data_IF_777918903029
#
_entry.id   IF_777918903029
#
_cell.length_a   1.000
_cell.length_b   1.000
_cell.length_c   1.000
_cell.angle_alpha   90.00
_cell.angle_beta   90.00
_cell.angle_gamma   90.00
#
_symmetry.space_group_name_H-M   'P 1'
#
loop_
_entity.id
_entity.type
_entity.pdbx_description
1 polymer ?
#
# COMPACT_ATOMS: atom_id res chain seq x y z
N UNK A 1 14.93 15.44 26.35
CA UNK A 1 13.79 15.44 25.52
C UNK A 1 14.11 15.66 24.37
N UNK A 2 14.91 14.56 23.57
CA UNK A 2 14.67 14.29 21.95
C UNK A 2 14.01 13.89 21.07
N UNK A 3 13.24 14.92 20.63
CA UNK A 3 11.74 14.46 19.74
C UNK A 3 12.86 13.78 18.31
N UNK A 4 12.15 12.57 18.25
CA UNK A 4 12.66 11.96 17.12
C UNK A 4 11.39 11.89 16.00
N UNK A 5 11.84 13.74 15.48
CA UNK A 5 11.29 13.79 14.13
C UNK A 5 11.55 13.18 13.15
N UNK A 6 11.14 11.54 12.96
CA UNK A 6 11.30 10.63 12.06
C UNK A 6 10.96 11.49 10.79
N UNK A 7 11.30 11.75 9.78
CA UNK A 7 10.87 12.18 8.74
C UNK A 7 9.85 12.37 8.10
N UNK A 8 8.90 12.45 8.07
CA UNK A 8 7.36 12.55 8.37
C UNK A 8 7.52 12.78 6.06
N UNK A 9 6.97 12.03 5.81
CA UNK A 9 6.93 11.53 4.43
C UNK A 9 6.30 12.61 4.08
N UNK A 10 6.38 13.78 2.83
CA UNK A 10 5.57 14.66 2.55
C UNK A 10 4.66 14.28 1.74
N UNK A 11 3.94 14.26 2.24
CA UNK A 11 2.48 13.73 1.05
C UNK A 11 1.47 14.84 0.78
N UNK A 12 1.38 15.93 1.64
CA UNK A 12 0.68 17.01 1.67
C UNK A 12 1.52 18.46 0.82
N UNK A 13 0.82 19.32 -0.12
CA UNK A 13 1.12 20.56 -0.62
C UNK A 13 1.43 21.60 0.88
N UNK A 14 1.57 22.63 0.77
CA UNK A 14 1.30 23.60 1.77
C UNK A 14 -0.02 23.72 2.36
N UNK A 15 -1.11 24.08 1.20
CA UNK A 15 -2.28 23.98 1.85
C UNK A 15 -2.60 23.16 2.09
N UNK A 16 -2.66 21.74 2.23
CA UNK A 16 -2.66 20.83 3.48
C UNK A 16 -3.35 19.34 2.58
N UNK A 17 -3.24 19.81 1.34
CA UNK A 17 -4.09 18.93 0.16
C UNK A 17 -3.01 17.95 0.19
N UNK A 18 -3.55 16.46 -0.08
CA UNK A 18 -3.03 15.31 -0.52
C UNK A 18 -2.36 15.32 -1.50
N UNK A 19 -1.54 15.22 -2.04
CA UNK A 19 -0.24 15.80 -3.52
C UNK A 19 0.13 14.22 -4.27
N UNK A 20 0.52 13.32 -2.95
CA UNK A 20 1.24 11.75 -3.31
C UNK A 20 0.68 11.34 -2.59
N UNK A 21 0.33 9.82 -2.62
CA UNK A 21 -0.29 8.57 -1.85
C UNK A 21 1.00 7.67 -1.50
N UNK A 22 1.83 7.90 -0.86
CA UNK A 22 2.98 7.24 -0.47
C UNK A 22 3.39 6.59 0.72
N UNK A 23 2.24 6.79 1.74
CA UNK A 23 2.47 6.07 2.83
C UNK A 23 0.73 6.10 3.50
N UNK A 24 0.27 5.06 4.61
CA UNK A 24 -0.56 5.48 5.25
C UNK A 24 -0.10 5.60 6.66
N UNK A 25 1.16 5.45 7.17
CA UNK A 25 1.50 6.43 8.40
C UNK A 25 1.64 7.57 8.61
N UNK A 26 1.00 8.22 9.42
CA UNK A 26 0.66 9.46 9.66
C UNK A 26 -0.51 10.21 8.86
N UNK A 27 -0.76 9.44 7.83
CA UNK A 27 -2.04 10.32 7.46
C UNK A 27 -3.40 10.19 8.43
N UNK A 28 -3.82 11.48 8.32
CA UNK A 28 -5.34 12.32 8.98
C UNK A 28 -6.13 11.03 9.07
N UNK A 29 -6.99 10.80 10.22
CA UNK A 29 -8.03 9.85 10.32
C UNK A 29 -9.22 10.33 9.10
N UNK A 30 -9.34 11.68 8.83
CA UNK A 30 -10.20 12.42 8.01
C UNK A 30 -10.19 12.22 6.55
N UNK A 31 -8.69 12.05 6.65
CA UNK A 31 -8.20 11.97 4.77
C UNK A 31 -8.70 10.52 4.65
N UNK A 32 -7.79 9.20 5.58
CA UNK A 32 -8.54 8.29 5.14
C UNK A 32 -10.14 8.07 5.04
N UNK A 33 -11.16 8.42 5.69
CA UNK A 33 -11.97 8.65 6.20
C UNK A 33 -12.56 8.87 3.98
N UNK A 34 -12.59 10.10 4.08
CA UNK A 34 -12.62 10.44 2.33
C UNK A 34 -12.44 9.90 1.80
N UNK A 35 -10.65 9.49 1.77
CA UNK A 35 -10.58 8.32 0.56
C UNK A 35 -11.63 7.34 0.47
N UNK A 36 -12.04 6.66 1.17
CA UNK A 36 -12.87 5.54 1.56
C UNK A 36 -14.16 5.94 1.33
N UNK A 37 -14.99 7.45 1.64
CA UNK A 37 -15.74 7.48 0.92
C UNK A 37 -15.73 7.89 -0.79
N UNK A 38 -15.21 8.50 -0.80
CA UNK A 38 -14.74 8.51 -2.45
C UNK A 38 -14.58 7.38 -3.34
N UNK A 39 -14.02 6.46 -2.39
CA UNK A 39 -14.24 4.97 -3.19
C UNK A 39 -15.61 4.55 -3.38
N UNK A 40 -16.49 4.80 -2.43
CA UNK A 40 -17.73 3.95 -2.10
C UNK A 40 -18.97 4.83 -3.23
N UNK A 41 -18.29 5.76 -3.88
CA UNK A 41 -19.11 6.46 -5.00
C UNK A 41 -18.93 5.56 -6.20
N UNK A 42 -17.67 5.45 -6.80
CA UNK A 42 -17.54 4.42 -7.64
C UNK A 42 -17.81 3.16 -7.37
N UNK A 43 -18.70 2.75 -6.74
CA UNK A 43 -18.87 1.36 -6.99
C UNK A 43 -19.59 1.34 -8.50
N UNK A 44 -20.73 2.29 -8.12
CA UNK A 44 -21.45 1.95 -9.64
C UNK A 44 -20.59 1.42 -10.77
N UNK A 45 -19.49 2.01 -11.02
CA UNK A 45 -18.98 2.22 -12.35
C UNK A 45 -18.19 0.81 -12.10
N UNK A 46 -18.15 -0.16 -11.46
CA UNK A 46 -17.69 -1.44 -10.88
C UNK A 46 -18.72 -2.49 -11.68
N UNK A 47 -20.12 -1.84 -11.39
CA UNK A 47 -21.06 -2.75 -11.76
C UNK A 47 -21.16 -3.35 -12.89
N UNK A 48 -21.07 -4.82 -13.10
CA UNK A 48 -21.43 -5.43 -14.09
C UNK A 48 -22.35 -5.14 -15.40
N UNK A 49 -23.57 -4.96 -14.38
CA UNK A 49 -24.23 -4.65 -14.83
C UNK A 49 -24.83 -3.40 -16.01
N UNK A 50 -24.06 -2.82 -15.75
CA UNK A 50 -23.53 -1.03 -16.16
C UNK A 50 -23.07 -1.22 -17.57
N UNK A 51 -23.88 -0.76 -18.87
CA UNK A 51 -23.35 -0.63 -19.95
C UNK A 51 -22.01 0.26 -20.26
N UNK A 52 -21.97 1.31 -19.45
CA UNK A 52 -21.01 2.42 -19.49
C UNK A 52 -20.62 2.39 -17.86
N UNK A 53 -19.11 1.96 -18.18
CA UNK A 53 -18.13 1.65 -16.79
C UNK A 53 -17.43 2.82 -17.26
N UNK A 54 -17.37 4.26 -17.32
CA UNK A 54 -16.28 5.18 -17.66
C UNK A 54 -16.78 6.60 -17.37
N UNK A 55 -16.41 7.05 -16.34
CA UNK A 55 -16.45 8.76 -15.70
C UNK A 55 -15.30 9.57 -16.08
N UNK A 56 -15.92 10.65 -16.29
CA UNK A 56 -14.10 11.49 -17.09
C UNK A 56 -13.85 12.47 -16.09
N UNK A 57 -13.29 12.07 -15.21
CA UNK A 57 -12.43 12.72 -14.23
C UNK A 57 -11.69 12.89 -14.37
N UNK A 58 -11.00 12.54 -15.07
CA UNK A 58 -9.32 12.44 -15.28
C UNK A 58 -9.06 12.47 -16.83
N UNK A 59 -9.96 12.81 -17.52
CA UNK A 59 -10.06 13.37 -19.03
C UNK A 59 -8.43 14.44 -19.33
N UNK A 60 -8.39 14.19 -20.45
CA UNK A 60 -6.76 14.61 -20.56
C UNK A 60 -5.56 14.74 -19.69
N UNK A 61 -5.71 13.78 -18.73
CA UNK A 61 -5.12 13.22 -17.86
C UNK A 61 -3.55 12.07 -18.41
N UNK A 62 -2.52 12.23 -18.08
CA UNK A 62 -1.39 10.75 -18.36
C UNK A 62 -1.28 10.63 -17.13
N UNK A 63 -1.36 9.09 -16.67
CA UNK A 63 -0.86 8.12 -16.08
C UNK A 63 0.01 7.25 -16.35
N UNK A 64 1.14 7.66 -15.81
CA UNK A 64 1.80 6.28 -16.42
C UNK A 64 2.32 4.88 -14.86
N UNK A 65 1.74 4.08 -15.53
CA UNK A 65 2.45 2.77 -14.45
C UNK A 65 3.64 2.32 -14.65
N UNK A 66 4.96 2.83 -13.96
CA UNK A 66 5.88 2.24 -13.78
C UNK A 66 6.29 1.01 -13.05
N UNK A 67 6.52 0.01 -13.51
CA UNK A 67 6.35 -1.01 -12.90
C UNK A 67 7.88 -1.61 -12.90
N UNK A 68 9.04 -1.26 -11.79
CA UNK A 68 10.26 -2.18 -11.76
C UNK A 68 10.35 -3.28 -10.98
N UNK A 69 9.24 -3.91 -10.61
CA UNK A 69 8.71 -5.22 -9.94
C UNK A 69 7.55 -5.81 -10.41
N UNK A 70 7.93 -7.09 -11.09
CA UNK A 70 6.62 -7.93 -11.56
C UNK A 70 5.06 -7.61 -10.78
N UNK A 71 4.17 -7.24 -11.36
CA UNK A 71 3.26 -7.29 -10.48
C UNK A 71 2.07 -7.39 -11.68
N UNK A 72 0.90 -8.54 -12.20
CA UNK A 72 0.46 -8.42 -13.19
C UNK A 72 -0.92 -8.12 -12.75
N UNK A 73 -1.39 -8.41 -11.85
CA UNK A 73 -2.87 -7.96 -10.41
C UNK A 73 -2.59 -6.44 -10.58
N UNK A 74 -1.50 -6.18 -10.06
CA UNK A 74 -1.48 -4.35 -9.37
C UNK A 74 -1.31 -3.45 -10.49
N UNK A 75 -0.60 -4.22 -11.72
CA UNK A 75 -0.68 -3.08 -13.40
C UNK A 75 -1.69 -2.81 -13.51
N UNK A 76 -2.59 -4.56 -13.84
CA UNK A 76 -4.02 -4.52 -14.81
C UNK A 76 -4.53 -3.43 -13.79
N UNK A 77 -4.33 -3.61 -12.68
CA UNK A 77 -5.82 -2.76 -11.40
C UNK A 77 -5.91 -1.13 -12.05
N UNK A 78 -4.69 -0.75 -11.84
CA UNK A 78 -4.16 0.15 -12.21
C UNK A 78 -4.83 1.29 -13.37
N UNK A 79 -4.24 0.29 -14.47
CA UNK A 79 -4.64 0.19 -15.45
C UNK A 79 -6.04 0.50 -15.72
N UNK A 80 -7.01 -0.36 -15.59
CA UNK A 80 -8.53 -0.24 -15.88
C UNK A 80 -8.96 0.77 -14.66
N UNK A 81 -8.59 0.88 -13.52
CA UNK A 81 -9.02 2.36 -12.57
C UNK A 81 -9.00 3.35 -13.77
N UNK A 82 -7.60 3.89 -13.70
CA UNK A 82 -7.16 5.08 -14.41
C UNK A 82 -8.34 5.19 -16.05
N UNK A 83 -8.06 4.02 -16.91
CA UNK A 83 -8.61 3.91 -18.09
C UNK A 83 -10.55 4.82 -17.56
N UNK A 84 -10.85 3.87 -16.50
CA UNK A 84 -12.17 3.91 -16.16
C UNK A 84 -12.76 5.22 -15.78
N UNK A 85 -11.43 5.96 -15.28
CA UNK A 85 -11.62 7.37 -15.03
C UNK A 85 -11.07 8.23 -16.22
N UNK A 86 -11.11 7.97 -17.11
CA UNK A 86 -10.85 8.22 -19.23
C UNK A 86 -9.31 9.16 -19.03
N UNK A 87 -8.69 8.69 -18.09
CA UNK A 87 -6.66 9.17 -18.20
C UNK A 87 -6.27 8.37 -19.32
N UNK A 88 -5.80 8.86 -20.22
CA UNK A 88 -4.77 8.39 -21.08
C UNK A 88 -3.66 7.33 -19.80
N UNK A 89 -3.34 5.97 -20.23
CA UNK A 89 -3.01 5.30 -19.59
C UNK A 89 -1.57 4.63 -20.46
N UNK A 90 -0.42 4.98 -20.35
CA UNK A 90 0.86 4.28 -20.45
C UNK A 90 1.69 3.27 -19.37
N UNK A 91 1.93 2.09 -19.85
CA UNK A 91 2.52 0.98 -18.72
C UNK A 91 3.68 0.70 -18.93
N UNK A 92 5.01 1.20 -18.60
CA UNK A 92 6.07 1.23 -18.73
C UNK A 92 6.68 -0.12 -17.89
N UNK A 93 7.17 -1.17 -18.36
CA UNK A 93 8.10 -2.17 -17.92
C UNK A 93 10.24 -1.51 -18.08
N UNK A 94 10.10 -1.11 -16.93
CA UNK A 94 11.23 -0.41 -16.74
C UNK A 94 12.53 -1.21 -16.60
N UNK A 95 11.93 -2.56 -15.78
CA UNK A 95 12.89 -3.82 -15.40
C UNK A 95 13.48 -4.13 -16.54
N UNK A 96 13.07 -4.16 -17.99
CA UNK A 96 14.27 -4.04 -19.31
C UNK A 96 14.61 -3.42 -19.94
N UNK A 97 14.34 -2.31 -19.96
CA UNK A 97 14.77 -0.95 -20.80
C UNK A 97 15.67 0.07 -20.63
N UNK A 98 15.74 0.55 -18.96
CA UNK A 98 16.59 1.87 -18.88
C UNK A 98 17.76 1.50 -18.22
N UNK A 99 17.24 0.26 -17.07
CA UNK A 99 18.57 -0.35 -16.43
C UNK A 99 19.69 -0.77 -17.12
N UNK A 100 19.10 -1.09 -18.74
CA UNK A 100 20.54 -1.93 -19.09
C UNK A 100 21.40 -0.83 -20.19
N UNK A 101 21.02 0.88 -19.69
CA UNK A 101 21.59 1.35 -20.52
C UNK A 101 22.47 2.31 -19.43
N UNK A 102 22.29 2.30 -18.28
CA UNK A 102 22.89 2.93 -17.24
C UNK A 102 22.53 4.61 -16.59
N UNK A 103 21.01 4.58 -17.32
CA UNK A 103 20.09 6.11 -17.02
C UNK A 103 19.90 5.39 -15.31
N UNK A 104 19.87 6.62 -15.08
CA UNK A 104 19.56 6.75 -13.04
C UNK A 104 17.90 6.52 -12.67
N UNK A 105 16.99 6.20 -12.07
CA UNK A 105 15.89 6.40 -11.71
C UNK A 105 15.53 8.14 -11.81
N UNK A 106 16.09 8.62 -11.39
CA UNK A 106 15.35 9.90 -11.55
C UNK A 106 15.96 10.78 -13.16
N UNK A 107 16.34 10.39 -13.98
CA UNK A 107 16.65 10.93 -15.25
C UNK A 107 15.46 9.98 -16.02
N UNK A 108 15.24 8.88 -15.80
CA UNK A 108 14.10 8.36 -16.36
C UNK A 108 12.65 9.27 -15.79
N UNK A 109 12.22 9.43 -15.01
CA UNK A 109 11.35 10.38 -14.26
C UNK A 109 11.77 11.98 -15.07
N UNK A 110 12.30 12.29 -15.55
CA UNK A 110 12.41 13.56 -15.98
C UNK A 110 12.13 13.46 -17.42
N UNK A 111 13.00 12.51 -18.31
CA UNK A 111 12.12 11.98 -19.41
C UNK A 111 11.01 11.71 -19.54
N UNK A 112 10.15 11.50 -18.26
CA UNK A 112 8.73 11.28 -18.55
C UNK A 112 7.83 12.44 -18.26
N UNK A 113 8.52 13.19 -17.40
CA UNK A 113 8.13 14.68 -16.97
C UNK A 113 8.06 15.54 -17.90
N UNK A 114 8.94 15.45 -19.13
CA UNK A 114 8.90 16.40 -20.41
C UNK A 114 7.92 15.98 -21.26
N UNK A 115 7.16 14.55 -20.86
CA UNK A 115 6.50 13.39 -21.75
C UNK A 115 5.33 13.98 -21.27
N UNK A 116 4.73 14.89 -20.54
CA UNK A 116 3.52 15.65 -19.55
C UNK A 116 2.84 14.43 -18.64
N UNK A 117 3.61 13.29 -18.04
CA UNK A 117 3.28 12.63 -17.26
C UNK A 117 2.43 13.91 -15.94
N UNK A 118 1.05 13.53 -15.69
CA UNK A 118 0.09 13.93 -14.36
C UNK A 118 0.60 13.19 -13.04
N UNK A 119 0.80 11.96 -13.53
CA UNK A 119 0.31 11.13 -12.43
C UNK A 119 1.79 9.74 -12.88
N UNK A 120 2.16 9.42 -11.33
CA UNK A 120 2.94 8.08 -11.67
C UNK A 120 2.14 7.53 -10.64
N UNK A 121 2.36 5.98 -11.08
CA UNK A 121 2.28 5.21 -10.19
C UNK A 121 3.25 3.99 -10.10
N UNK A 122 3.85 4.01 -9.16
CA UNK A 122 5.05 3.38 -8.76
C UNK A 122 5.00 2.02 -7.89
N UNK A 123 5.71 1.03 -8.58
CA UNK A 123 5.87 -0.22 -8.03
C UNK A 123 7.41 -0.22 -8.09
N UNK A 124 8.08 -0.68 -6.92
CA UNK A 124 9.69 -0.72 -6.94
C UNK A 124 9.81 -1.44 -5.64
N UNK A 125 11.53 -2.84 -6.18
CA UNK A 125 11.33 -3.30 -5.07
C UNK A 125 12.31 -3.01 -4.03
N UNK A 126 12.92 -1.96 -4.30
CA UNK A 126 13.49 -0.72 -3.52
C UNK A 126 12.83 -0.07 -2.63
N UNK A 127 12.90 -0.59 -1.34
CA UNK A 127 11.72 0.51 -0.15
C UNK A 127 12.00 1.81 -0.67
N UNK A 128 11.05 2.92 -0.04
CA UNK A 128 11.45 4.02 -0.16
C UNK A 128 11.01 5.02 -1.84
N UNK A 129 11.48 4.47 -2.79
CA UNK A 129 11.79 4.85 -4.09
C UNK A 129 10.44 5.63 -4.66
N UNK A 130 9.19 4.95 -4.32
CA UNK A 130 8.36 6.43 -4.77
C UNK A 130 8.13 7.47 -3.73
N UNK A 131 9.02 7.85 -2.81
CA UNK A 131 9.37 9.06 -1.90
C UNK A 131 10.67 9.87 -2.45
N UNK A 132 11.05 9.09 -3.09
CA UNK A 132 12.60 9.68 -3.66
C UNK A 132 12.08 10.20 -4.98
N UNK A 133 10.99 9.98 -5.67
CA UNK A 133 10.56 10.17 -7.15
C UNK A 133 9.07 11.54 -6.47
N UNK A 134 8.97 11.23 -5.71
CA UNK A 134 7.77 12.29 -5.18
C UNK A 134 8.68 13.42 -4.82
N UNK A 135 9.95 13.76 -3.75
CA UNK A 135 10.24 15.06 -3.57
C UNK A 135 11.08 15.62 -4.94
N UNK A 136 11.46 14.48 -6.03
CA UNK A 136 11.65 15.16 -6.83
C UNK A 136 10.92 15.71 -8.51
N UNK A 137 9.71 15.29 -8.56
CA UNK A 137 8.55 15.90 -9.55
C UNK A 137 8.46 17.20 -9.28
N UNK A 138 7.86 17.66 -10.17
CA UNK A 138 7.44 19.29 -9.98
C UNK A 138 6.24 19.19 -9.31
N UNK A 139 5.77 19.88 -8.59
CA UNK A 139 4.43 19.82 -7.48
C UNK A 139 3.24 20.00 -8.53
N UNK A 140 2.78 20.04 -10.15
CA UNK A 140 1.76 19.18 -10.85
C UNK A 140 1.95 17.49 -11.00
N UNK A 141 2.62 17.44 -10.70
CA UNK A 141 2.80 15.27 -11.20
C UNK A 141 2.41 14.90 -9.68
N UNK A 142 1.66 14.25 -9.66
CA UNK A 142 1.06 13.12 -8.58
C UNK A 142 1.79 11.96 -8.57
N UNK A 143 2.08 11.57 -6.96
CA UNK A 143 2.48 9.68 -7.15
C UNK A 143 2.12 9.24 -6.16
N UNK A 144 1.69 8.10 -7.03
CA UNK A 144 1.00 7.14 -5.95
C UNK A 144 1.68 5.65 -5.88
N UNK A 145 1.93 5.52 -4.84
CA UNK A 145 2.55 3.73 -4.74
C UNK A 145 2.05 2.85 -4.37
N UNK A 146 2.49 1.47 -5.38
CA UNK A 146 1.60 0.64 -5.71
C UNK A 146 2.38 -0.61 -5.09
N UNK A 147 3.01 -0.06 -3.94
CA UNK A 147 4.18 -1.07 -3.07
C UNK A 147 5.86 -1.24 -3.70
N UNK A 148 5.79 -1.00 -2.40
CA UNK A 148 7.71 -0.31 -2.40
C UNK A 148 8.48 -1.67 -1.52
N UNK A 149 9.24 -2.25 -1.65
CA UNK A 149 10.13 -3.25 -1.16
C UNK A 149 9.40 -3.80 -0.22
N UNK A 150 10.10 -3.56 1.28
CA UNK A 150 9.36 -4.48 2.36
C UNK A 150 8.92 -2.95 3.17
N UNK A 151 8.39 -1.92 2.57
CA UNK A 151 8.10 -0.86 2.97
C UNK A 151 6.77 -0.31 3.54
N UNK A 152 5.88 -0.06 2.49
CA UNK A 152 4.32 0.14 1.81
C UNK A 152 3.64 -0.50 0.77
N UNK A 153 2.48 -0.68 1.19
CA UNK A 153 1.28 -0.57 -0.63
C UNK A 153 0.16 0.06 0.33
N UNK A 154 -0.19 1.19 0.15
CA UNK A 154 -1.09 2.12 0.56
C UNK A 154 -2.74 1.71 0.30
N UNK A 155 -2.30 1.74 -1.40
CA UNK A 155 -3.59 1.08 -1.86
C UNK A 155 -4.38 -0.08 -1.54
N UNK A 156 -3.15 -1.22 -1.04
CA UNK A 156 -3.49 -2.72 -0.85
C UNK A 156 -4.40 -2.15 0.34
N UNK A 157 -3.68 -1.22 1.87
CA UNK A 157 -3.87 -1.41 2.71
C UNK A 157 -5.50 -0.38 2.80
N UNK A 158 -5.86 0.65 1.76
CA UNK A 158 -7.09 1.42 1.84
C UNK A 158 -8.12 0.34 0.73
N UNK A 159 -7.89 -0.61 0.34
CA UNK A 159 -8.91 -1.49 -0.42
C UNK A 159 -8.81 -2.87 0.91
N UNK A 160 -8.18 -2.92 1.99
CA UNK A 160 -8.33 -4.16 3.12
C UNK A 160 -9.45 -3.24 4.00
N UNK A 161 -9.12 -1.89 3.84
CA UNK A 161 -9.93 -1.40 4.83
C UNK A 161 -11.09 -0.73 4.28
N UNK A 162 -11.18 -0.81 2.97
CA UNK A 162 -12.58 -0.69 2.32
C UNK A 162 -13.69 -1.55 2.42
N UNK A 163 -13.10 -3.10 2.27
CA UNK A 163 -13.52 -4.29 2.29
C UNK A 163 -14.24 -4.47 3.62
N UNK A 164 -13.11 -4.11 4.74
CA UNK A 164 -13.27 -4.35 6.02
C UNK A 164 -14.86 -3.40 6.70
N UNK A 165 -14.74 -2.19 6.14
CA UNK A 165 -15.97 -0.97 6.42
C UNK A 165 -17.44 -1.78 5.76
N UNK A 166 -17.27 -2.42 4.59
CA UNK A 166 -18.26 -2.68 3.92
C UNK A 166 -18.99 -3.96 4.57
N UNK A 167 -18.00 -4.79 5.09
CA UNK A 167 -19.36 -6.12 6.14
C UNK A 167 -19.20 -5.16 7.26
N UNK A 168 -18.34 -4.95 7.99
CA UNK A 168 -18.11 -4.90 9.63
C UNK A 168 -18.39 -2.76 10.02
N UNK A 169 -19.03 -2.02 8.75
CA UNK A 169 -19.41 -1.29 9.02
C UNK A 169 -18.63 0.31 9.34
N UNK A 170 -17.89 0.21 11.22
CA UNK A 170 -16.98 0.64 11.69
C UNK A 170 -15.70 -0.56 12.03
N UNK A 171 -14.15 0.68 12.29
CA UNK A 171 -13.33 -0.07 12.84
C UNK A 171 -13.59 0.03 14.36
N UNK A 172 -13.91 0.89 15.33
CA UNK A 172 -14.20 0.84 16.75
C UNK A 172 -14.76 -0.03 17.25
N UNK A 173 -14.11 -1.01 18.42
CA UNK A 173 -14.02 -2.32 18.52
C UNK A 173 -13.91 -3.62 18.00
N UNK A 174 -13.42 -3.04 16.71
CA UNK A 174 -13.54 -4.52 16.05
C UNK A 174 -11.80 -5.40 16.49
N UNK A 175 -11.83 -6.43 16.50
CA UNK A 175 -10.61 -7.45 17.24
C UNK A 175 -10.24 -7.91 15.67
N UNK A 176 -9.11 -7.67 15.43
CA UNK A 176 -8.43 -8.06 13.74
C UNK A 176 -6.75 -8.57 14.08
N UNK A 177 -6.94 -9.10 13.48
CA UNK A 177 -5.75 -10.48 13.67
C UNK A 177 -5.43 -10.68 12.21
N UNK A 178 -3.66 -10.65 12.21
CA UNK A 178 -3.18 -10.53 10.85
C UNK A 178 -2.12 -11.37 11.48
N UNK A 179 -2.20 -12.63 10.28
CA UNK A 179 -1.24 -13.67 10.34
C UNK A 179 -0.14 -14.27 9.40
N UNK A 180 1.01 -14.61 9.95
CA UNK A 180 1.69 -14.93 9.20
C UNK A 180 3.23 -14.36 9.53
N UNK A 181 3.91 -13.49 8.01
CA UNK A 181 4.88 -13.34 7.58
C UNK A 181 5.06 -11.56 7.73
N UNK A 182 5.11 -10.99 9.32
CA UNK A 182 4.63 -9.31 8.86
C UNK A 182 5.97 -8.25 9.27
N UNK A 183 7.19 -9.22 9.65
CA UNK A 183 8.15 -8.68 9.11
C UNK A 183 8.76 -8.27 7.57
N UNK A 184 8.36 -8.87 6.90
CA UNK A 184 8.29 -8.79 4.82
C UNK A 184 7.39 -7.91 3.82
N UNK A 185 6.29 -8.12 5.24
CA UNK A 185 4.88 -7.63 4.69
C UNK A 185 4.90 -6.58 4.41
N UNK A 186 4.89 -5.33 3.54
CA UNK A 186 4.26 -3.65 3.39
C UNK A 186 3.01 -3.98 3.58
N UNK A 187 1.94 -4.89 3.24
CA UNK A 187 0.39 -4.79 3.47
C UNK A 187 0.03 -4.57 4.58
N UNK A 188 0.86 -5.94 5.49
CA UNK A 188 0.79 -5.54 6.92
C UNK A 188 1.13 -4.69 7.93
N UNK A 189 2.23 -3.57 7.53
CA UNK A 189 2.70 -2.67 7.76
C UNK A 189 1.52 -1.21 7.56
N UNK A 190 1.25 -1.21 6.48
CA UNK A 190 0.27 -0.01 5.81
C UNK A 190 -1.14 -0.68 6.59
N UNK A 191 -1.75 -1.66 6.77
CA UNK A 191 -3.09 -2.43 7.12
C UNK A 191 -3.14 -1.96 9.44
N UNK A 192 -2.10 -2.41 9.54
CA UNK A 192 -1.41 -1.96 11.59
C UNK A 192 -1.50 0.15 11.13
N UNK A 193 -0.55 0.60 10.07
CA UNK A 193 -1.03 2.24 10.76
C UNK A 193 -2.66 2.69 10.27
N UNK A 194 -3.44 1.90 9.11
CA UNK A 194 -4.22 2.27 8.70
C UNK A 194 -5.90 1.92 9.66
N UNK A 195 -5.52 0.71 10.32
CA UNK A 195 -6.39 0.67 11.37
C UNK A 195 -6.43 1.35 12.99
N UNK A 196 -4.80 1.27 13.18
CA UNK A 196 -4.57 1.81 14.08
C UNK A 196 -5.38 3.95 14.11
N UNK A 197 -5.20 4.45 13.10
CA UNK A 197 -5.55 5.78 12.95
C UNK A 197 -7.15 5.46 12.66
N UNK A 198 -7.79 4.75 12.37
CA UNK A 198 -9.13 4.58 12.05
C UNK A 198 -9.84 4.05 13.28
N UNK A 199 -9.44 3.86 14.21
CA UNK A 199 -9.24 3.92 15.73
C UNK A 199 -10.10 2.60 16.23
N UNK A 200 -9.38 1.18 15.31
CA UNK A 200 -9.21 0.05 16.15
C UNK A 200 -8.22 -0.03 17.38
N UNK A 201 -8.74 -0.27 18.00
CA UNK A 201 -8.33 -1.02 19.03
C UNK A 201 -7.50 -2.69 19.90
N UNK A 202 -8.21 -3.50 19.26
CA UNK A 202 -7.21 -4.72 19.09
C UNK A 202 -7.07 -5.05 17.92
N UNK A 203 -5.71 -5.05 17.50
CA UNK A 203 -4.63 -5.52 16.49
C UNK A 203 -4.05 -6.64 16.92
N UNK A 204 -4.11 -7.16 16.30
CA UNK A 204 -3.15 -8.91 17.13
C UNK A 204 -2.16 -9.28 15.70
N UNK A 205 -1.05 -9.39 15.75
CA UNK A 205 -0.21 -9.93 15.19
C UNK A 205 0.30 -11.66 15.54
N UNK A 206 0.17 -12.49 14.86
CA UNK A 206 -0.11 -13.94 15.17
C UNK A 206 1.19 -14.50 14.11
N UNK A 207 2.35 -15.32 14.63
CA UNK A 207 3.18 -16.10 14.29
C UNK A 207 4.32 -16.37 15.30
N UNK A 208 5.64 -16.99 14.73
CA UNK A 208 6.51 -17.22 15.25
C UNK A 208 7.22 -16.10 15.42
N UNK A 209 7.94 -15.55 16.13
CA UNK A 209 9.29 -14.99 16.52
C UNK A 209 9.62 -14.24 15.74
N UNK A 210 10.28 -14.97 14.71
CA UNK A 210 11.35 -14.76 13.76
C UNK A 210 10.35 -14.19 12.32
N UNK A 211 8.87 -14.55 12.59
CA UNK A 211 8.57 -13.80 11.51
C UNK A 211 7.79 -12.07 12.13
N UNK A 212 7.46 -11.66 13.44
CA UNK A 212 7.24 -10.72 13.95
C UNK A 212 8.54 -9.36 14.06
N UNK A 213 8.12 -8.79 13.78
CA UNK A 213 9.09 -7.10 14.12
C UNK A 213 8.81 -6.92 16.02
N UNK A 214 10.23 -6.94 16.34
CA UNK A 214 10.14 -6.53 17.02
C UNK A 214 9.27 -5.39 17.98
N UNK A 215 8.86 -4.66 17.61
CA UNK A 215 8.37 -2.89 17.95
C UNK A 215 6.94 -3.04 17.60
N UNK A 216 6.65 -4.35 17.63
CA UNK A 216 4.68 -4.29 17.24
C UNK A 216 4.33 -3.96 18.66
N UNK A 217 4.71 -3.94 19.60
CA UNK A 217 3.95 -3.72 21.30
C UNK A 217 3.98 -2.05 21.03
N UNK A 218 4.93 -1.56 20.92
CA UNK A 218 5.20 0.03 20.63
C UNK A 218 4.52 0.65 19.51
N UNK A 219 3.55 -0.06 18.64
CA UNK A 219 2.75 0.54 17.38
C UNK A 219 1.25 0.01 18.31
N UNK A 220 0.91 -0.64 19.30
CA UNK A 220 -0.07 -1.12 20.36
C UNK A 220 -0.70 -2.02 19.43
N UNK A 221 0.29 -2.91 18.73
CA UNK A 221 -0.11 -4.35 18.34
C UNK A 221 -0.33 -5.39 19.26
N UNK A 222 -0.94 -6.00 19.54
CA UNK A 222 -0.87 -7.52 20.44
C UNK A 222 0.16 -8.39 19.93
N UNK A 223 0.98 -9.41 20.55
CA UNK A 223 2.04 -10.10 19.72
C UNK A 223 1.39 -11.60 20.48
N UNK A 224 0.74 -12.39 19.40
CA UNK A 224 0.51 -13.87 19.98
C UNK A 224 1.49 -15.00 18.86
N UNK A 225 1.83 -16.00 19.66
CA UNK A 225 2.56 -16.57 19.29
C UNK A 225 2.19 -18.27 19.06
N UNK A 226 0.53 -18.27 20.11
CA UNK A 226 -0.02 -19.30 19.51
C UNK A 226 -1.63 -18.61 18.65
N UNK A 227 -1.34 -19.16 17.68
CA UNK A 227 -2.86 -19.07 16.54
C UNK A 227 -4.45 -19.24 17.69
N UNK A 228 -4.61 -20.25 18.45
CA UNK A 228 -5.56 -20.51 19.40
C UNK A 228 -6.50 -19.43 20.50
N UNK A 229 -5.29 -18.83 20.74
CA UNK A 229 -5.15 -17.17 21.34
C UNK A 229 -5.33 -16.10 21.00
N UNK A 230 -4.77 -15.75 19.69
CA UNK A 230 -4.59 -15.00 19.23
C UNK A 230 -5.63 -14.71 18.15
N UNK A 231 -6.50 -16.00 17.70
CA UNK A 231 -7.52 -15.99 17.29
C UNK A 231 -9.15 -16.07 17.98
N UNK A 232 -8.89 -16.09 19.26
CA UNK A 232 -10.10 -15.76 20.45
C UNK A 232 -10.94 -14.60 20.27
N UNK A 233 -12.05 -15.01 19.79
CA UNK A 233 -13.42 -13.84 19.88
C UNK A 233 -12.69 -12.58 18.46
N UNK A 234 -12.22 -13.27 17.19
CA UNK A 234 -11.77 -12.47 16.61
C UNK A 234 -12.54 -11.67 15.70
N UNK A 235 -12.88 -10.35 14.89
CA UNK A 235 -14.13 -10.37 14.25
C UNK A 235 -13.48 -10.30 13.09
N UNK A 236 -12.42 -10.33 12.30
CA UNK A 236 -11.13 -10.04 11.12
C UNK A 236 -9.86 -10.76 11.16
N UNK A 237 -9.92 -11.93 9.99
CA UNK A 237 -8.84 -12.25 10.06
C UNK A 237 -7.95 -12.33 8.77
N UNK A 238 -6.97 -12.15 8.62
CA UNK A 238 -6.05 -11.44 7.44
C UNK A 238 -5.03 -12.26 7.70
N UNK A 239 -4.98 -13.02 6.45
CA UNK A 239 -3.48 -14.28 6.04
C UNK A 239 -2.38 -13.50 5.51
N UNK A 240 -1.12 -13.39 6.03
CA UNK A 240 -0.17 -13.24 5.10
C UNK A 240 0.51 -14.80 4.72
N UNK A 241 0.41 -14.55 3.14
CA UNK A 241 2.00 -15.31 2.52
C UNK A 241 3.10 -15.03 3.50
N UNK A 242 4.06 -16.32 3.43
CA UNK A 242 5.89 -15.69 3.53
C UNK A 242 6.05 -15.19 2.11
N UNK A 243 7.23 -14.22 2.44
CA UNK A 243 7.15 -13.78 1.31
C UNK A 243 8.97 -14.11 1.32
N UNK A 244 9.18 -15.35 0.95
CA UNK A 244 10.52 -16.34 0.38
C UNK A 244 11.65 -15.69 -0.55
N UNK A 245 10.60 -14.48 -1.34
CA UNK A 245 11.60 -13.26 -2.37
C UNK A 245 12.61 -12.50 -1.30
N UNK A 246 11.81 -12.30 -0.13
CA UNK A 246 12.66 -10.95 0.55
C UNK A 246 13.34 -11.42 1.64
N UNK A 247 13.57 -12.79 2.05
CA UNK A 247 14.12 -13.29 3.22
C UNK A 247 15.54 -13.72 2.72
N UNK A 248 16.58 -13.72 4.12
CA UNK A 248 17.29 -14.29 3.78
C UNK A 248 17.56 -15.85 3.72
N UNK A 249 18.93 -16.28 2.82
CA UNK A 249 19.41 -17.78 2.83
C UNK A 249 19.32 -18.02 4.15
N UNK A 250 18.39 -19.40 4.31
CA UNK A 250 18.47 -19.65 5.56
C UNK A 250 16.79 -19.50 6.81
N UNK A 251 16.65 -18.32 6.44
CA UNK A 251 15.43 -17.70 7.49
C UNK A 251 14.16 -18.29 6.96
N UNK A 252 14.34 -19.11 5.89
CA UNK A 252 12.91 -19.56 5.30
C UNK A 252 12.35 -20.60 6.31
N UNK A 253 11.60 -20.51 7.24
CA UNK A 253 10.63 -21.72 7.81
C UNK A 253 10.92 -22.54 6.85
N UNK A 254 10.64 -24.25 7.32
CA UNK A 254 10.49 -25.09 6.58
C UNK A 254 8.91 -25.58 6.89
N UNK A 255 7.90 -26.00 6.04
CA UNK A 255 6.49 -25.76 5.76
C UNK A 255 5.39 -26.49 7.32
N UNK A 256 6.72 -27.45 7.56
CA UNK A 256 6.13 -28.48 8.20
C UNK A 256 6.16 -27.56 10.15
N UNK A 257 7.71 -27.17 10.01
CA UNK A 257 8.26 -26.25 11.05
C UNK A 257 7.37 -25.11 11.47
N UNK A 258 6.55 -24.58 10.54
CA UNK A 258 5.84 -23.46 10.37
C UNK A 258 4.42 -23.78 10.89
N UNK A 259 4.01 -24.31 11.06
CA UNK A 259 2.72 -25.34 11.51
C UNK A 259 2.78 -25.76 12.57
N UNK A 260 3.54 -26.41 13.37
CA UNK A 260 4.13 -27.12 14.70
C UNK A 260 4.61 -25.83 15.73
N UNK A 261 4.72 -24.76 15.09
CA UNK A 261 5.77 -23.84 16.10
C UNK A 261 4.15 -22.30 16.25
N UNK A 262 3.20 -22.55 15.90
CA UNK A 262 1.94 -22.17 16.20
C UNK A 262 0.95 -22.58 16.71
#
# INVERSE_FOLDING_TARGET
>A
MMSSSGNLVNQFNASGELTHLLTLEGLPREQLLHILDTAKQFVSVTDPSREVKKVPLLRGKSVFNLFFENSTRTRTTFEIAAKRLSADVINLDISTSSASKGESLLDTIDNLVAMQADIFVVRHSVSRAPIEIANHVPAHVHVVNAGDGSHQHPTQGLLDMYTMRHFKQNFKGLRVAIIGDIVHSRVAKSNIHALTTLGCEDIRAIGPESLLPSDLDMQGVQVFHSMEEGLRDVDVVMTLRIQKERMEVGQVPEGDAFLSNM
#
